data_IF_873387248731
#
_entry.id   IF_873387248731
#
_cell.length_a   1.000
_cell.length_b   1.000
_cell.length_c   1.000
_cell.angle_alpha   90.00
_cell.angle_beta   90.00
_cell.angle_gamma   90.00
#
_symmetry.space_group_name_H-M   'P 1'
#
loop_
_entity.id
_entity.type
_entity.pdbx_description
1 polymer ?
#
# COMPACT_ATOMS: atom_id res chain seq x y z
N UNK A 1 8.81 -12.24 -17.12
CA UNK A 1 7.67 -11.28 -17.59
C UNK A 1 7.99 -10.24 -16.72
N UNK A 2 8.37 -8.98 -17.92
CA UNK A 2 8.55 -7.66 -17.19
C UNK A 2 7.55 -7.25 -16.67
N UNK A 3 7.57 -5.55 -15.41
CA UNK A 3 6.24 -5.42 -15.49
C UNK A 3 5.06 -4.49 -16.14
N UNK A 4 4.42 -5.28 -16.44
CA UNK A 4 2.61 -4.19 -17.28
C UNK A 4 3.30 -3.22 -16.73
N UNK A 5 3.83 -2.10 -17.29
CA UNK A 5 3.70 -0.99 -17.75
C UNK A 5 2.21 -0.17 -17.36
N UNK A 6 1.04 0.26 -16.42
CA UNK A 6 0.03 0.54 -16.35
C UNK A 6 -0.23 1.43 -17.46
N UNK A 7 -1.54 1.51 -18.23
CA UNK A 7 -1.41 2.63 -19.20
C UNK A 7 -3.03 3.76 -18.68
N UNK A 8 -2.85 4.71 -18.81
CA UNK A 8 -3.97 5.67 -18.80
C UNK A 8 -5.84 4.96 -18.52
N UNK A 9 -5.64 4.56 -19.40
CA UNK A 9 -6.65 3.59 -19.56
C UNK A 9 -7.03 2.80 -18.32
N UNK A 10 -5.67 1.71 -17.51
CA UNK A 10 -6.12 1.21 -16.65
C UNK A 10 -6.47 2.75 -15.37
N UNK A 11 -5.95 3.20 -15.43
CA UNK A 11 -6.05 4.17 -13.98
C UNK A 11 -7.37 5.28 -14.23
N UNK A 12 -7.95 5.36 -15.05
CA UNK A 12 -9.41 5.73 -15.47
C UNK A 12 -10.54 4.66 -14.93
N UNK A 13 -9.79 3.37 -15.33
CA UNK A 13 -10.86 2.22 -15.22
C UNK A 13 -10.73 2.43 -13.18
N UNK A 14 -9.61 2.24 -12.53
CA UNK A 14 -9.46 2.43 -11.12
C UNK A 14 -10.06 3.13 -10.53
N UNK A 15 -10.21 4.37 -11.12
CA UNK A 15 -10.41 5.56 -10.60
C UNK A 15 -12.44 5.63 -10.62
N UNK A 16 -13.04 5.11 -12.04
CA UNK A 16 -14.03 4.77 -11.49
C UNK A 16 -14.75 3.73 -11.08
N UNK A 17 -13.90 2.73 -10.13
CA UNK A 17 -14.66 1.68 -9.27
C UNK A 17 -14.87 2.15 -8.33
N UNK A 18 -15.79 1.32 -7.07
CA UNK A 18 -15.82 1.65 -5.51
C UNK A 18 -14.29 0.89 -5.31
N UNK A 19 -14.38 1.35 -4.14
CA UNK A 19 -12.93 0.97 -3.77
C UNK A 19 -12.94 1.10 -2.20
N UNK A 20 -12.73 -0.73 -1.60
CA UNK A 20 -12.83 -0.64 0.02
C UNK A 20 -11.71 -2.13 0.21
N UNK A 21 -10.82 -1.45 0.41
CA UNK A 21 -9.36 -2.00 0.77
C UNK A 21 -8.87 -1.83 2.20
N UNK A 22 -8.03 -2.13 2.77
CA UNK A 22 -7.19 -2.22 4.25
C UNK A 22 -6.18 -2.57 3.95
N UNK A 23 -5.78 -1.67 4.49
CA UNK A 23 -3.68 -2.17 4.58
C UNK A 23 -3.62 -2.04 5.75
N UNK A 24 -2.78 -2.83 6.56
CA UNK A 24 -2.55 -3.49 7.93
C UNK A 24 -1.27 -3.70 8.37
N UNK A 25 -0.82 -3.27 9.45
CA UNK A 25 1.20 -3.23 10.19
C UNK A 25 0.90 -4.31 10.65
N UNK A 26 0.16 -5.74 10.66
CA UNK A 26 0.01 -6.77 11.03
C UNK A 26 -0.87 -7.44 10.49
N UNK A 27 -1.50 -8.90 10.71
CA UNK A 27 -2.30 -9.66 11.35
C UNK A 27 -2.61 -9.52 13.09
N UNK A 28 -2.62 -10.54 13.54
CA UNK A 28 -2.26 -11.09 15.23
C UNK A 28 -1.29 -10.54 15.95
N UNK A 29 -0.41 -10.28 15.15
CA UNK A 29 0.90 -9.82 15.66
C UNK A 29 0.96 -8.23 16.79
N UNK A 30 1.41 -7.97 17.69
CA UNK A 30 1.81 -7.25 18.58
C UNK A 30 2.39 -6.14 17.70
N UNK A 31 2.07 -4.69 17.64
CA UNK A 31 2.62 -3.48 16.87
C UNK A 31 4.20 -3.32 17.46
N UNK A 32 4.78 -3.14 16.25
CA UNK A 32 6.24 -2.67 17.02
C UNK A 32 6.39 -1.33 17.02
N UNK A 33 6.05 -0.39 18.58
CA UNK A 33 6.46 0.34 18.62
C UNK A 33 7.99 1.18 18.85
N UNK A 34 8.90 0.26 18.69
CA UNK A 34 10.37 0.69 18.16
C UNK A 34 10.88 0.31 16.94
N UNK A 35 11.65 0.84 16.37
CA UNK A 35 12.81 0.13 14.99
C UNK A 35 12.17 1.27 13.68
N UNK A 36 11.19 2.25 13.74
CA UNK A 36 10.92 3.04 12.54
C UNK A 36 11.37 4.37 13.08
N UNK A 37 12.26 4.84 13.97
CA UNK A 37 12.36 5.95 14.40
C UNK A 37 11.46 7.14 15.16
N UNK A 38 11.13 7.88 14.30
CA UNK A 38 9.83 8.67 15.19
C UNK A 38 8.69 7.64 14.99
N UNK A 39 8.21 6.88 14.14
CA UNK A 39 7.10 6.39 13.51
C UNK A 39 7.40 4.71 13.81
N UNK A 40 6.88 4.43 13.94
CA UNK A 40 6.48 2.56 13.91
C UNK A 40 7.33 2.44 12.30
N UNK A 41 7.46 1.36 12.39
CA UNK A 41 8.37 0.64 11.23
C UNK A 41 7.30 0.91 10.09
N UNK A 42 5.95 -0.10 9.86
CA UNK A 42 5.20 -0.04 9.03
C UNK A 42 4.88 1.72 8.66
N UNK A 43 4.27 2.57 9.83
CA UNK A 43 4.45 3.79 9.47
C UNK A 43 5.44 4.93 8.78
N UNK A 44 6.75 4.37 9.16
CA UNK A 44 7.84 4.29 8.05
C UNK A 44 7.80 4.00 6.76
N UNK A 45 7.60 3.15 6.74
CA UNK A 45 7.66 2.65 5.54
C UNK A 45 6.65 2.87 4.36
N UNK A 46 5.61 3.28 5.21
CA UNK A 46 4.15 3.73 4.37
C UNK A 46 5.22 5.68 3.96
N UNK A 47 5.60 6.05 4.87
CA UNK A 47 5.32 7.25 4.34
C UNK A 47 6.90 7.35 3.01
N UNK A 48 7.92 6.38 3.79
CA UNK A 48 8.82 6.68 2.67
C UNK A 48 8.82 6.45 1.21
N UNK A 49 7.88 4.86 1.10
CA UNK A 49 7.05 4.50 0.39
C UNK A 49 6.34 5.87 -0.60
N UNK A 50 5.45 6.74 -0.23
CA UNK A 50 4.84 8.04 -0.77
C UNK A 50 5.94 8.56 -1.06
N UNK A 51 6.88 9.42 -0.52
CA UNK A 51 7.59 10.29 -1.05
C UNK A 51 8.54 10.01 -2.13
N UNK A 52 9.05 8.73 -1.72
CA UNK A 52 9.88 8.08 -2.76
C UNK A 52 9.16 8.14 -4.29
N UNK A 53 8.00 8.20 -4.17
CA UNK A 53 7.28 7.57 -5.32
C UNK A 53 7.28 9.16 -6.60
N UNK A 54 7.37 8.71 -7.58
CA UNK A 54 7.93 9.55 -8.87
C UNK A 54 6.96 9.26 -9.93
N UNK A 55 5.67 8.73 -9.73
CA UNK A 55 4.37 8.59 -11.48
C UNK A 55 3.29 8.07 -10.24
N UNK A 56 2.03 7.70 -11.00
CA UNK A 56 1.16 7.11 -9.79
C UNK A 56 1.42 5.96 -10.00
N UNK A 57 0.38 5.55 -8.67
CA UNK A 57 1.40 3.84 -8.34
C UNK A 57 -0.30 4.02 -7.57
N UNK A 58 -0.44 2.39 -7.37
CA UNK A 58 -1.80 2.04 -6.86
C UNK A 58 -1.74 1.33 -5.66
N UNK A 59 -2.99 0.68 -5.03
CA UNK A 59 -2.66 0.47 -3.29
C UNK A 59 -1.79 -1.03 -3.06
N UNK A 60 -2.13 -1.60 -4.75
CA UNK A 60 -0.81 -2.93 -4.85
C UNK A 60 0.51 -2.90 -5.05
N UNK A 61 0.74 -1.84 -5.74
CA UNK A 61 2.25 -1.26 -5.98
C UNK A 61 2.60 -0.47 -4.47
N UNK A 62 1.99 0.22 -4.10
CA UNK A 62 2.51 0.92 -2.67
C UNK A 62 2.64 -0.54 -1.72
N UNK A 63 1.90 -0.85 -1.15
CA UNK A 63 2.10 -2.58 -0.61
C UNK A 63 3.21 -3.31 -0.86
N UNK A 64 3.18 -3.66 -1.91
CA UNK A 64 4.41 -4.52 -3.24
C UNK A 64 5.87 -3.79 -1.95
N UNK A 65 6.16 -2.31 -2.68
CA UNK A 65 7.16 -1.60 -2.57
C UNK A 65 7.61 -1.52 -0.86
N UNK A 66 6.39 -1.60 0.03
CA UNK A 66 6.37 -1.37 1.59
C UNK A 66 6.45 -2.38 2.44
N UNK A 67 5.75 -3.56 2.15
CA UNK A 67 6.17 -4.85 2.50
C UNK A 67 7.33 -5.45 3.06
N UNK A 68 8.32 -5.36 1.96
CA UNK A 68 9.61 -6.16 2.07
C UNK A 68 10.64 -5.21 3.23
N UNK A 69 10.50 -4.17 3.72
CA UNK A 69 10.85 -3.11 4.32
C UNK A 69 10.09 -2.71 6.03
N UNK A 70 9.37 -3.65 6.20
CA UNK A 70 8.26 -3.78 7.67
C UNK A 70 8.72 -5.23 7.75
N UNK A 71 8.97 -6.25 7.36
CA UNK A 71 8.74 -7.33 7.30
C UNK A 71 10.29 -7.58 7.76
N UNK A 72 11.15 -6.61 7.23
CA UNK A 72 12.82 -6.76 7.78
C UNK A 72 13.06 -5.97 9.21
N UNK A 73 12.05 -5.01 9.25
CA UNK A 73 12.37 -4.20 10.61
C UNK A 73 11.63 -5.28 11.58
N UNK A 74 10.52 -5.55 11.46
CA UNK A 74 9.70 -6.74 12.35
C UNK A 74 9.23 -7.77 12.48
N UNK A 75 9.14 -8.60 13.46
CA UNK A 75 8.10 -9.70 13.26
C UNK A 75 6.58 -9.60 12.26
N UNK A 76 6.15 -8.32 12.56
CA UNK A 76 5.08 -8.23 11.61
C UNK A 76 4.57 -8.81 10.08
N UNK A 77 3.92 -8.79 9.70
CA UNK A 77 3.18 -9.25 8.60
C UNK A 77 2.74 -8.82 8.22
N UNK A 78 3.36 -7.05 7.25
CA UNK A 78 1.59 -6.27 7.11
C UNK A 78 0.52 -6.96 6.08
N UNK A 79 -0.78 -6.11 5.81
CA UNK A 79 -1.48 -7.21 5.01
C UNK A 79 -2.15 -6.11 4.03
N UNK A 80 -2.34 -6.61 2.70
CA UNK A 80 -3.18 -5.44 1.81
C UNK A 80 -4.09 -6.62 1.16
N UNK A 81 -5.59 -6.33 1.29
CA UNK A 81 -6.53 -7.18 1.08
C UNK A 81 -8.27 -6.54 0.94
N UNK A 82 -8.89 -6.78 0.17
CA UNK A 82 -10.52 -6.10 0.06
C UNK A 82 -10.94 -6.34 1.46
N UNK A 83 -11.95 -5.35 2.13
CA UNK A 83 -12.93 -5.35 3.17
C UNK A 83 -14.32 -6.19 2.76
N UNK A 84 -14.24 -7.54 3.47
CA UNK A 84 -15.32 -8.62 3.29
C UNK A 84 -16.54 -7.92 3.17
N UNK A 85 -17.60 -8.49 2.40
CA UNK A 85 -18.75 -7.27 2.21
C UNK A 85 -18.92 -5.68 2.93
N UNK A 86 -18.48 -5.13 2.07
CA UNK A 86 -17.72 -3.98 2.31
C UNK A 86 -18.75 -2.72 0.60
N UNK A 87 -19.09 -3.82 -0.56
CA UNK A 87 -19.42 -3.22 -1.74
C UNK A 87 -17.97 -2.96 -2.46
N UNK A 88 -16.81 -3.65 -2.75
CA UNK A 88 -15.65 -3.38 -3.15
C UNK A 88 -16.38 -3.84 -4.76
N UNK A 89 -15.92 -2.63 -5.93
CA UNK A 89 -15.64 -3.40 -7.20
C UNK A 89 -14.51 -3.28 -8.08
N UNK A 90 -13.74 -3.96 -7.28
CA UNK A 90 -12.52 -3.90 -8.06
C UNK A 90 -11.28 -2.95 -8.13
N UNK A 91 -11.97 -1.35 -7.98
CA UNK A 91 -10.85 -0.09 -7.93
C UNK A 91 -9.87 -0.55 -7.09
N UNK A 92 -8.78 0.53 -6.68
CA UNK A 92 -7.89 0.93 -6.16
C UNK A 92 -8.00 2.07 -5.67
N UNK A 93 -6.94 2.45 -4.62
CA UNK A 93 -6.35 4.00 -4.07
C UNK A 93 -5.17 4.06 -5.00
N UNK A 94 -5.25 5.19 -5.84
CA UNK A 94 -4.33 5.62 -6.83
C UNK A 94 -3.44 7.14 -6.06
N UNK A 95 -2.47 6.68 -5.85
CA UNK A 95 -1.41 7.47 -5.14
C UNK A 95 -0.50 8.80 -5.92
N UNK A 96 -1.12 9.71 -5.92
CA UNK A 96 -0.56 11.19 -7.40
C UNK A 96 0.15 11.54 -6.19
N UNK A 97 1.55 11.87 -6.80
CA UNK A 97 1.85 12.62 -5.93
C UNK A 97 1.98 14.14 -6.55
N UNK A 98 1.70 15.07 -6.09
CA UNK A 98 1.34 16.61 -5.86
C UNK A 98 2.74 16.81 -6.10
N UNK A 99 2.95 17.98 -7.27
CA UNK A 99 4.17 19.19 -7.00
C UNK A 99 4.06 19.52 -6.12
#
# INVERSE_FOLDING_TARGET
MGPRTRTGDYWKQMASKWTRVAITSGGLEPVADKGGGRNSPFAKAFIDTLKDNDSIIDGVQLFGKMRRPVIVATEQTPQYSDVRNAGHDGGDFLFVRKK
#
